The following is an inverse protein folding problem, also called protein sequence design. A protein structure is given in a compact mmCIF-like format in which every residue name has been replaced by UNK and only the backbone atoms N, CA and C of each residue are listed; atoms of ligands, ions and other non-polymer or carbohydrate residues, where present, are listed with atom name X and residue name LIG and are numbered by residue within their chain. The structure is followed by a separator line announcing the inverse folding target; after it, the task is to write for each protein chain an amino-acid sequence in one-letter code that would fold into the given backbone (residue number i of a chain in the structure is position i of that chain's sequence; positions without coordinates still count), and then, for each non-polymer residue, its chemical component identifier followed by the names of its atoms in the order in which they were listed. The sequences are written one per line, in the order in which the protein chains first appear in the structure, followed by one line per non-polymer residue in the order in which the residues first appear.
data_IF_623240908172
#
_entry.id   IF_623240908172
#
_cell.length_a   1.000
_cell.length_b   1.000
_cell.length_c   1.000
_cell.angle_alpha   90.00
_cell.angle_beta   90.00
_cell.angle_gamma   90.00
#
_symmetry.space_group_name_H-M   'P 1'
#
loop_
_entity.id
_entity.type
_entity.pdbx_description
1 polymer ?
#
# COMPACT_ATOMS: atom_id res chain seq x y z
N UNK A 1 -29.23 6.02 -20.05
CA UNK A 1 -28.38 4.96 -18.66
C UNK A 1 -27.30 4.17 -19.46
N UNK A 2 -26.31 4.55 -19.59
CA UNK A 2 -24.72 4.18 -20.54
C UNK A 2 -24.04 3.02 -19.55
N UNK A 3 -23.49 2.11 -20.71
CA UNK A 3 -22.16 1.29 -20.21
C UNK A 3 -21.57 1.76 -20.76
N UNK A 4 -20.11 2.21 -19.56
CA UNK A 4 -19.00 2.54 -20.11
C UNK A 4 -18.13 1.25 -20.14
N UNK A 5 -17.40 1.02 -21.34
CA UNK A 5 -16.54 -0.24 -21.36
C UNK A 5 -15.14 -0.04 -21.09
N UNK A 6 -14.26 1.44 -20.88
CA UNK A 6 -13.21 1.90 -20.45
C UNK A 6 -12.98 2.12 -18.98
N UNK A 7 -12.28 1.34 -18.33
CA UNK A 7 -12.36 1.73 -16.69
C UNK A 7 -11.93 3.22 -16.82
N UNK A 8 -11.04 3.80 -17.24
CA UNK A 8 -10.25 5.53 -17.61
C UNK A 8 -11.55 6.03 -17.22
N UNK A 9 -12.32 6.08 -19.10
CA UNK A 9 -13.41 7.02 -19.06
C UNK A 9 -14.64 7.38 -17.80
N UNK A 10 -15.25 5.91 -17.51
CA UNK A 10 -15.23 5.48 -16.21
C UNK A 10 -15.30 6.47 -15.28
N UNK A 11 -13.62 6.25 -14.65
CA UNK A 11 -13.28 7.07 -13.39
C UNK A 11 -13.43 8.94 -13.34
N UNK A 12 -12.93 9.39 -14.86
CA UNK A 12 -12.91 10.41 -15.50
C UNK A 12 -14.64 11.06 -15.11
N UNK A 13 -15.54 9.56 -15.74
CA UNK A 13 -16.54 10.99 -16.11
C UNK A 13 -17.74 10.77 -14.66
N UNK A 14 -17.24 9.88 -13.88
CA UNK A 14 -17.61 9.59 -12.39
C UNK A 14 -17.02 10.86 -11.18
N UNK A 15 -16.21 10.98 -11.38
CA UNK A 15 -15.15 12.00 -10.57
C UNK A 15 -15.72 13.55 -11.12
N UNK A 16 -15.83 13.66 -12.38
CA UNK A 16 -16.35 15.19 -12.94
C UNK A 16 -17.87 14.95 -12.97
N UNK A 17 -18.73 14.03 -12.81
CA UNK A 17 -19.91 13.80 -12.53
C UNK A 17 -20.09 14.59 -11.11
N UNK A 18 -19.51 13.98 -10.10
CA UNK A 18 -19.80 13.90 -8.57
C UNK A 18 -19.02 15.65 -8.41
N UNK A 19 -18.04 16.20 -9.12
CA UNK A 19 -17.73 17.51 -9.08
C UNK A 19 -18.48 18.71 -9.50
N UNK A 20 -19.64 18.20 -10.46
CA UNK A 20 -20.65 19.16 -10.73
C UNK A 20 -21.96 19.20 -9.86
N UNK A 21 -21.90 17.71 -8.83
CA UNK A 21 -23.50 18.21 -8.23
C UNK A 21 -23.05 17.26 -7.23
N UNK A 22 -22.01 17.28 -6.01
CA UNK A 22 -22.17 16.62 -5.11
C UNK A 22 -22.85 15.81 -4.04
N UNK A 23 -23.87 16.86 -4.01
CA UNK A 23 -24.98 16.41 -2.49
C UNK A 23 -25.98 15.68 -3.34
N UNK A 24 -26.35 15.35 -4.90
CA UNK A 24 -27.17 15.08 -5.68
C UNK A 24 -26.33 13.61 -5.95
N UNK A 25 -25.23 13.73 -6.79
CA UNK A 25 -24.62 12.64 -6.42
C UNK A 25 -24.91 10.65 -5.74
N UNK A 26 -25.34 10.00 -6.32
CA UNK A 26 -25.50 8.37 -5.81
C UNK A 26 -24.26 7.94 -6.52
N UNK A 27 -23.64 7.34 -5.81
CA UNK A 27 -22.46 5.98 -6.46
C UNK A 27 -23.23 4.33 -5.58
N UNK A 28 -22.92 3.75 -6.56
CA UNK A 28 -23.83 2.22 -5.96
C UNK A 28 -22.66 1.30 -6.62
N UNK A 29 -22.73 0.20 -5.53
CA UNK A 29 -21.61 -0.69 -5.78
C UNK A 29 -22.92 -1.73 -5.94
N UNK A 30 -22.86 -3.15 -6.93
CA UNK A 30 -23.42 -4.11 -6.71
C UNK A 30 -22.64 -5.32 -7.07
N UNK A 31 -22.00 -6.37 -5.91
CA UNK A 31 -21.13 -7.75 -6.44
C UNK A 31 -22.16 -8.76 -6.17
N UNK A 32 -21.57 -9.53 -7.46
CA UNK A 32 -22.16 -10.80 -7.46
C UNK A 32 -21.16 -12.03 -7.66
N UNK A 33 -20.93 -12.31 -6.33
CA UNK A 33 -19.86 -13.47 -5.92
C UNK A 33 -20.38 -14.93 -7.20
N UNK A 34 -21.31 -15.27 -7.15
CA UNK A 34 -21.75 -16.58 -8.21
C UNK A 34 -21.81 -16.24 -9.38
N UNK A 35 -21.44 -14.68 -9.92
CA UNK A 35 -21.13 -14.58 -11.32
C UNK A 35 -19.64 -13.62 -11.67
N UNK A 36 -18.81 -13.86 -10.40
CA UNK A 36 -17.48 -13.19 -10.09
C UNK A 36 -17.88 -11.87 -11.01
N UNK A 37 -18.72 -11.06 -10.79
CA UNK A 37 -19.52 -9.61 -11.01
C UNK A 37 -19.55 -9.02 -10.45
N UNK A 38 -18.79 -7.60 -10.65
CA UNK A 38 -18.56 -6.46 -10.58
C UNK A 38 -19.41 -5.41 -11.26
N UNK A 39 -20.64 -4.72 -10.74
CA UNK A 39 -21.53 -3.35 -11.25
C UNK A 39 -21.53 -2.34 -10.92
N UNK A 40 -20.71 -1.07 -10.64
CA UNK A 40 -20.67 -0.10 -10.55
C UNK A 40 -21.73 0.97 -11.42
N UNK A 41 -22.35 1.96 -10.45
CA UNK A 41 -23.23 2.34 -11.04
C UNK A 41 -22.85 4.04 -10.58
N UNK A 42 -22.84 5.51 -11.21
CA UNK A 42 -22.89 7.02 -10.68
C UNK A 42 -24.37 7.34 -11.38
N UNK A 43 -24.78 8.36 -10.51
CA UNK A 43 -26.13 9.25 -11.17
C UNK A 43 -26.06 10.41 -10.15
N UNK A 44 -26.61 11.14 -10.79
CA UNK A 44 -27.05 13.07 -9.98
C UNK A 44 -28.47 12.77 -10.06
N UNK A 45 -29.17 11.51 -11.20
CA UNK A 45 -30.79 11.50 -11.26
C UNK A 45 -30.91 11.98 -12.18
N UNK A 46 -30.18 12.41 -12.85
CA UNK A 46 -30.11 12.82 -14.45
C UNK A 46 -29.41 12.36 -15.74
N UNK A 47 -28.25 12.10 -15.20
CA UNK A 47 -27.57 11.21 -16.37
C UNK A 47 -26.96 9.91 -14.98
N UNK A 48 -26.96 9.15 -16.43
CA UNK A 48 -26.39 7.76 -15.15
C UNK A 48 -25.09 6.64 -15.68
N UNK A 49 -24.29 6.72 -15.36
CA UNK A 49 -23.30 5.89 -16.03
C UNK A 49 -23.20 4.42 -15.18
N UNK A 50 -22.79 3.53 -15.91
CA UNK A 50 -22.63 2.23 -15.41
C UNK A 50 -20.99 1.82 -15.85
N UNK A 51 -20.31 0.91 -14.85
CA UNK A 51 -19.49 0.16 -15.14
C UNK A 51 -19.95 -1.28 -15.38
N UNK A 52 -19.24 -2.43 -15.83
CA UNK A 52 -19.24 -3.78 -15.55
C UNK A 52 -18.16 -4.78 -15.81
N UNK A 53 -17.90 -5.32 -14.64
CA UNK A 53 -16.64 -6.35 -15.00
C UNK A 53 -16.68 -7.59 -14.16
N UNK A 54 -15.94 -8.57 -14.86
CA UNK A 54 -15.84 -10.17 -14.21
C UNK A 54 -14.32 -10.37 -13.88
N UNK A 55 -13.79 -9.14 -14.19
CA UNK A 55 -12.09 -9.52 -14.14
C UNK A 55 -11.95 -8.63 -12.91
N UNK A 56 -11.10 -9.63 -11.47
CA UNK A 56 -10.94 -9.21 -10.47
C UNK A 56 -9.26 -8.08 -10.05
N UNK A 57 -9.19 -7.71 -11.43
CA UNK A 57 -7.76 -6.60 -11.88
C UNK A 57 -8.33 -5.65 -11.59
N UNK A 58 -9.65 -5.14 -11.61
CA UNK A 58 -10.31 -4.28 -11.30
C UNK A 58 -10.52 -4.11 -9.86
N UNK A 59 -10.56 -4.72 -8.76
CA UNK A 59 -11.11 -4.29 -7.55
C UNK A 59 -9.76 -3.33 -6.82
N UNK A 60 -8.73 -3.31 -7.12
CA UNK A 60 -7.60 -2.40 -6.77
C UNK A 60 -8.13 -0.89 -7.24
N UNK A 61 -8.79 -1.10 -8.48
CA UNK A 61 -8.87 0.62 -9.14
C UNK A 61 -10.28 1.17 -8.88
N UNK A 62 -11.22 -0.45 -8.28
CA UNK A 62 -12.55 0.29 -7.32
C UNK A 62 -12.03 0.67 -6.01
N UNK A 63 -11.43 0.16 -5.35
CA UNK A 63 -11.04 -0.03 -4.45
C UNK A 63 -10.43 2.06 -4.28
N UNK A 64 -9.54 2.59 -5.16
CA UNK A 64 -9.11 3.12 -5.18
C UNK A 64 -10.04 4.49 -5.40
N UNK A 65 -11.06 4.64 -6.54
CA UNK A 65 -11.95 5.48 -6.66
C UNK A 65 -12.76 5.22 -5.48
N UNK A 66 -13.17 4.38 -5.02
CA UNK A 66 -13.93 4.67 -3.68
C UNK A 66 -13.54 5.82 -2.58
N UNK A 67 -12.08 5.65 -2.14
CA UNK A 67 -10.86 6.04 -1.23
C UNK A 67 -11.26 7.80 -2.01
N UNK A 68 -10.89 7.98 -3.42
CA UNK A 68 -11.35 9.20 -3.80
C UNK A 68 -12.40 10.05 -4.04
N UNK A 69 -13.26 9.33 -4.10
CA UNK A 69 -14.81 9.48 -3.95
C UNK A 69 -15.37 9.78 -2.60
N UNK A 70 -14.31 9.22 -1.58
CA UNK A 70 -14.84 9.06 0.11
C UNK A 70 -14.00 10.55 0.55
N UNK A 71 -13.11 11.02 0.27
CA UNK A 71 -11.65 12.41 0.12
C UNK A 71 -12.92 13.49 0.02
N UNK A 72 -13.15 13.15 -1.26
CA UNK A 72 -13.81 14.51 -1.93
C UNK A 72 -15.26 14.87 -0.95
N UNK A 73 -15.79 13.45 -0.85
CA UNK A 73 -16.96 14.07 0.01
C UNK A 73 -16.62 14.63 1.31
N UNK A 74 -15.90 13.92 1.81
CA UNK A 74 -14.68 14.08 3.68
C UNK A 74 -14.60 15.57 3.52
N UNK A 75 -14.55 16.37 2.73
CA UNK A 75 -13.43 17.62 2.32
C UNK A 75 -12.14 17.53 2.57
N UNK A 76 -11.82 16.69 2.74
CA UNK A 76 -10.61 16.08 3.24
C UNK A 76 -9.40 16.09 2.18
N UNK A 77 -8.62 17.04 2.52
CA UNK A 77 -7.66 17.08 1.72
C UNK A 77 -6.46 15.80 1.89
N UNK A 78 -6.45 15.04 0.73
CA UNK A 78 -5.45 13.99 0.87
C UNK A 78 -3.84 14.38 1.83
N UNK A 79 -3.94 13.46 2.68
CA UNK A 79 -2.69 14.17 3.74
C UNK A 79 -1.32 13.99 2.79
N UNK A 80 -0.79 14.86 2.64
CA UNK A 80 0.51 15.02 2.03
C UNK A 80 1.52 14.46 3.17
N UNK A 81 2.57 13.29 2.16
CA UNK A 81 3.32 12.99 3.01
C UNK A 81 4.60 13.59 3.45
N UNK A 82 3.88 14.30 5.08
CA UNK A 82 5.25 15.11 5.61
C UNK A 82 6.15 14.22 6.14
N UNK A 83 7.21 14.06 5.54
CA UNK A 83 8.73 13.36 6.07
C UNK A 83 9.14 12.65 4.98
N UNK A 84 10.02 13.50 4.84
CA UNK A 84 10.67 12.95 3.04
C UNK A 84 11.89 13.88 2.23
N UNK A 85 12.44 14.51 3.45
CA UNK A 85 13.55 15.41 3.13
C UNK A 85 14.99 15.27 3.80
N UNK A 86 16.34 15.66 3.83
CA UNK A 86 16.91 14.97 4.57
C UNK A 86 17.83 15.51 5.36
N UNK A 87 18.21 14.57 6.28
CA UNK A 87 19.72 14.85 7.55
C UNK A 87 19.82 15.77 8.68
N UNK A 88 19.26 15.54 9.37
CA UNK A 88 21.22 16.05 10.18
C UNK A 88 21.57 15.30 11.79
N UNK A 89 22.39 15.03 11.95
CA UNK A 89 22.81 14.37 12.99
C UNK A 89 23.16 15.61 14.23
N UNK A 90 22.76 15.25 15.55
CA UNK A 90 23.88 15.59 16.58
C UNK A 90 23.90 14.44 17.74
N UNK A 91 25.33 14.21 18.18
CA UNK A 91 25.60 13.09 19.53
C UNK A 91 24.97 14.71 20.87
N UNK A 92 25.09 13.87 22.05
CA UNK A 92 25.49 14.18 23.30
C UNK A 92 25.22 13.49 24.37
N UNK A 93 26.51 13.28 25.03
CA UNK A 93 26.98 12.88 26.19
C UNK A 93 26.28 12.62 27.20
N UNK A 94 26.62 11.59 27.99
CA UNK A 94 26.00 10.40 29.18
C UNK A 94 26.21 11.53 30.52
N UNK A 95 26.27 10.80 31.93
CA UNK A 95 27.65 9.86 32.72
C UNK A 95 27.00 9.60 33.33
N UNK A 96 27.58 8.28 33.97
CA UNK A 96 28.10 7.52 35.17
C UNK A 96 26.77 7.02 35.98
N UNK A 97 26.91 6.40 36.93
CA UNK A 97 28.02 4.97 36.70
C UNK A 97 26.94 3.67 37.35
N UNK A 98 27.45 2.36 37.19
CA UNK A 98 28.99 1.85 38.48
C UNK A 98 29.12 0.27 37.22
N UNK A 99 30.47 -0.08 37.72
CA UNK A 99 30.95 -1.28 38.55
C UNK A 99 30.84 -2.44 37.18
N UNK A 100 31.79 -3.55 36.57
CA UNK A 100 33.09 -3.45 36.82
C UNK A 100 33.93 -3.99 35.23
N UNK A 101 35.07 -3.53 35.25
CA UNK A 101 36.42 -3.85 34.64
C UNK A 101 37.57 -4.38 34.95
N UNK A 102 38.62 -4.70 34.72
CA UNK A 102 39.05 -4.84 33.01
C UNK A 102 39.18 -6.21 32.84
N UNK A 103 39.96 -7.06 31.73
CA UNK A 103 41.45 -6.68 31.36
C UNK A 103 41.14 -7.74 30.16
N UNK A 104 41.61 -7.64 28.99
CA UNK A 104 42.86 -7.27 28.39
C UNK A 104 43.87 -7.62 28.52
N UNK A 105 45.40 -8.13 27.55
CA UNK A 105 45.04 -7.66 26.11
C UNK A 105 45.29 -9.09 25.27
N UNK A 106 45.91 -9.26 24.44
CA UNK A 106 45.78 -8.45 23.06
C UNK A 106 46.58 -8.92 21.81
N UNK A 107 46.46 -8.75 20.43
CA UNK A 107 47.61 -9.27 19.27
C UNK A 107 46.79 -9.81 18.85
N UNK A 108 45.95 -9.60 17.04
CA UNK A 108 46.88 -8.91 15.78
C UNK A 108 47.87 -10.45 15.29
N UNK A 109 47.60 -10.37 14.24
CA UNK A 109 48.36 -11.40 13.04
C UNK A 109 47.13 -12.33 12.26
N UNK A 110 46.94 -12.23 10.75
CA UNK A 110 47.01 -13.45 9.66
C UNK A 110 48.24 -13.97 9.27
N UNK A 111 48.19 -14.95 8.57
CA UNK A 111 47.00 -16.09 7.32
C UNK A 111 46.97 -17.44 8.01
N UNK A 112 46.19 -18.01 6.83
CA UNK A 112 47.05 -19.11 5.55
C UNK A 112 46.65 -20.48 6.95
N UNK A 113 46.30 -21.68 5.41
CA UNK A 113 46.10 -23.16 5.77
C UNK A 113 44.76 -23.53 6.30
N UNK A 114 43.93 -24.59 5.81
CA UNK A 114 44.08 -25.59 5.14
C UNK A 114 44.39 -26.74 5.90
N UNK A 115 43.66 -27.79 5.47
CA UNK A 115 43.68 -29.02 6.20
C UNK A 115 42.42 -30.12 6.17
N UNK A 116 42.37 -30.42 4.93
CA UNK A 116 41.17 -31.55 4.98
C UNK A 116 41.48 -32.61 5.85
N UNK A 117 40.47 -33.42 6.44
CA UNK A 117 40.02 -34.64 6.94
C UNK A 117 38.87 -35.17 8.03
N UNK A 118 38.14 -36.15 6.87
CA UNK A 118 37.47 -37.43 7.72
C UNK A 118 37.15 -37.51 9.33
N UNK A 119 36.16 -38.12 9.48
CA UNK A 119 35.16 -39.34 9.03
C UNK A 119 33.98 -39.30 9.70
N UNK A 120 33.36 -39.94 8.83
CA UNK A 120 32.78 -40.99 8.94
C UNK A 120 31.53 -41.41 9.60
N UNK A 121 30.07 -41.73 9.04
CA UNK A 121 29.09 -42.71 9.74
C UNK A 121 28.17 -42.55 11.38
N UNK A 122 27.45 -42.50 11.84
CA UNK A 122 26.99 -43.63 11.01
C UNK A 122 24.70 -43.59 11.54
N UNK A 123 24.09 -43.03 10.85
CA UNK A 123 22.75 -44.17 10.06
C UNK A 123 22.32 -45.15 11.85
N UNK A 124 21.06 -44.66 11.98
CA UNK A 124 19.47 -45.11 12.24
C UNK A 124 18.70 -44.37 12.98
N UNK A 125 17.61 -44.68 12.70
CA UNK A 125 16.88 -45.71 11.83
C UNK A 125 15.75 -44.68 11.24
#
# INVERSE_FOLDING_TARGET
MVYISSWQEFQEAAEGLYEKSPNKTRYCVKWKASEGKLVLKITDGTTCLKFKTYSSIFLNRFEALNLSLMQKMQNRKPAQHAGAAPGMVPDTATPAAEASTPIIPAGAGAPAAGGVKKKKSKKKK
#
